data_IF_499973247125
#
_entry.id   IF_499973247125
#
_cell.length_a   1.000
_cell.length_b   1.000
_cell.length_c   1.000
_cell.angle_alpha   90.00
_cell.angle_beta   90.00
_cell.angle_gamma   90.00
#
_symmetry.space_group_name_H-M   'P 1'
#
loop_
_entity.id
_entity.type
_entity.pdbx_description
1 polymer ?
#
# COMPACT_ATOMS: atom_id res chain seq x y z
N UNK A 1 4.73 -14.52 -1.59
CA UNK A 1 4.26 -13.29 -1.86
C UNK A 1 5.59 -12.60 -0.79
N UNK A 2 5.42 -12.93 0.74
CA UNK A 2 6.87 -12.90 1.51
C UNK A 2 8.11 -13.15 0.68
N UNK A 3 8.44 -14.45 0.34
CA UNK A 3 10.09 -14.71 -0.17
C UNK A 3 10.23 -14.01 -1.46
N UNK A 4 9.32 -13.38 -2.05
CA UNK A 4 9.73 -12.34 -3.48
C UNK A 4 9.96 -11.12 -2.82
N UNK A 5 9.20 -10.41 -2.11
CA UNK A 5 9.49 -9.51 -1.32
C UNK A 5 10.74 -9.36 -0.87
N UNK A 6 11.30 -10.51 0.02
CA UNK A 6 12.36 -10.70 0.81
C UNK A 6 13.98 -10.83 -0.61
N UNK A 7 12.94 -11.73 -1.68
CA UNK A 7 14.10 -11.77 -2.73
C UNK A 7 14.61 -10.87 -3.32
N UNK A 8 13.99 -9.40 -3.21
CA UNK A 8 14.27 -8.16 -3.76
C UNK A 8 14.91 -7.25 -2.93
N UNK A 9 15.39 -8.12 -1.39
CA UNK A 9 16.56 -7.34 -0.63
C UNK A 9 16.03 -6.37 0.50
N UNK A 10 14.00 -6.66 0.45
CA UNK A 10 13.58 -6.16 1.61
C UNK A 10 12.65 -6.65 2.66
N UNK A 11 13.41 -6.34 4.32
CA UNK A 11 12.98 -7.41 4.99
C UNK A 11 10.83 -7.10 5.24
N UNK A 12 10.16 -8.15 5.33
CA UNK A 12 8.83 -8.45 5.99
C UNK A 12 8.99 -8.71 7.28
N UNK A 13 8.43 -8.01 8.03
CA UNK A 13 8.57 -8.58 9.34
C UNK A 13 7.15 -8.89 9.89
N UNK A 14 6.30 -8.27 9.25
CA UNK A 14 4.74 -9.41 9.61
C UNK A 14 4.23 -8.96 8.13
N UNK A 15 3.43 -10.69 8.45
CA UNK A 15 2.51 -10.70 7.04
C UNK A 15 1.12 -11.32 7.88
N UNK A 16 -0.27 -10.86 6.91
CA UNK A 16 -1.41 -11.50 7.24
C UNK A 16 -1.99 -12.00 6.18
N UNK A 17 -2.47 -12.89 6.14
CA UNK A 17 -3.38 -13.60 5.02
C UNK A 17 -5.00 -14.00 5.56
N UNK A 18 -5.80 -13.34 4.24
CA UNK A 18 -6.95 -13.62 4.79
C UNK A 18 -7.96 -14.77 4.57
N UNK A 19 -7.03 -15.75 3.91
CA UNK A 19 -6.90 -16.97 2.83
C UNK A 19 -8.71 -17.16 2.30
N UNK A 20 -9.30 -15.95 1.46
CA UNK A 20 -10.02 -16.30 0.79
C UNK A 20 -9.56 -16.87 -0.74
N UNK A 21 -9.98 -18.26 -1.01
CA UNK A 21 -10.03 -18.72 -2.39
C UNK A 21 -9.94 -18.00 -3.15
N UNK A 22 -11.41 -17.40 -3.47
CA UNK A 22 -12.57 -16.66 -4.38
C UNK A 22 -12.39 -15.29 -4.51
N UNK A 23 -11.44 -15.42 -6.06
CA UNK A 23 -11.50 -14.19 -5.92
C UNK A 23 -12.85 -12.69 -6.29
N UNK A 24 -13.98 -13.38 -6.67
CA UNK A 24 -14.68 -12.75 -6.21
C UNK A 24 -15.50 -12.73 -5.12
N UNK A 25 -15.60 -13.04 -4.36
CA UNK A 25 -15.32 -13.28 -3.09
C UNK A 25 -13.88 -12.29 -2.19
N UNK A 26 -13.24 -12.40 -2.26
CA UNK A 26 -12.06 -11.34 -2.17
C UNK A 26 -12.20 -9.53 -2.37
N UNK A 27 -13.09 -9.31 -3.80
CA UNK A 27 -13.47 -8.52 -4.30
C UNK A 27 -14.60 -8.02 -3.82
N UNK A 28 -15.19 -8.65 -2.89
CA UNK A 28 -16.64 -8.73 -1.96
C UNK A 28 -16.20 -8.02 -0.70
N UNK A 29 -14.88 -8.11 -0.15
CA UNK A 29 -14.23 -8.01 1.19
C UNK A 29 -14.38 -6.21 1.74
N UNK A 30 -15.07 -6.54 2.94
CA UNK A 30 -15.30 -4.92 3.01
C UNK A 30 -14.23 -4.45 3.85
N UNK A 31 -13.67 -3.48 2.90
CA UNK A 31 -12.38 -2.32 3.25
C UNK A 31 -12.62 -1.63 4.56
N UNK A 32 -13.29 -1.46 5.17
CA UNK A 32 -13.31 -1.02 6.49
C UNK A 32 -13.19 -1.86 8.04
N UNK A 33 -12.97 -3.32 7.57
CA UNK A 33 -11.83 -4.08 8.16
C UNK A 33 -10.46 -4.05 7.75
N UNK A 34 -10.01 -3.52 7.29
CA UNK A 34 -8.24 -3.39 6.65
C UNK A 34 -8.03 -2.47 8.22
N UNK A 35 -8.60 -1.32 8.57
CA UNK A 35 -7.79 -0.89 9.81
C UNK A 35 -7.60 -1.58 10.85
N UNK A 36 -8.51 -2.52 11.10
CA UNK A 36 -8.28 -3.34 12.54
C UNK A 36 -7.46 -4.59 12.03
N UNK A 37 -7.01 -5.12 10.89
CA UNK A 37 -6.28 -5.79 10.55
C UNK A 37 -4.70 -5.37 10.74
N UNK A 38 -4.79 -4.18 9.71
CA UNK A 38 -3.39 -3.00 10.55
C UNK A 38 -2.99 -2.97 11.44
N UNK A 39 -3.64 -2.94 12.16
CA UNK A 39 -3.42 -2.59 14.56
C UNK A 39 -2.96 -4.03 14.60
N UNK A 40 -3.46 -4.81 14.02
CA UNK A 40 -2.94 -6.07 14.54
C UNK A 40 -1.69 -6.73 14.14
N UNK A 41 -1.11 -5.84 13.07
CA UNK A 41 0.58 -5.85 12.23
C UNK A 41 1.80 -5.75 14.08
N UNK A 42 2.49 -6.64 14.06
CA UNK A 42 3.84 -6.14 14.87
C UNK A 42 4.42 -5.66 13.18
N UNK A 43 4.54 -3.94 14.23
CA UNK A 43 5.18 -2.82 13.28
C UNK A 43 6.22 -2.43 13.74
N UNK A 44 6.73 -2.87 15.04
CA UNK A 44 8.17 -1.98 15.80
C UNK A 44 9.17 -2.19 14.75
N UNK A 45 10.05 -1.18 14.09
CA UNK A 45 11.08 -0.94 13.42
C UNK A 45 10.52 -0.91 11.68
N UNK A 46 9.27 -1.13 11.48
CA UNK A 46 8.58 -1.09 10.11
C UNK A 46 8.71 0.42 9.50
N UNK A 47 8.65 0.76 8.19
CA UNK A 47 9.20 1.92 7.39
C UNK A 47 8.27 2.11 6.51
N UNK A 48 6.92 0.95 6.16
CA UNK A 48 6.17 1.24 5.39
C UNK A 48 5.07 0.34 5.96
N UNK A 49 3.84 0.02 5.46
CA UNK A 49 2.78 -1.13 5.02
C UNK A 49 2.06 -1.29 4.00
N UNK A 50 2.41 -2.26 3.65
CA UNK A 50 1.62 -3.07 2.11
C UNK A 50 -0.43 -3.29 2.77
N UNK A 51 -0.89 -2.33 2.42
CA UNK A 51 -2.45 -2.39 3.34
C UNK A 51 -2.97 -3.58 2.62
N UNK A 52 -2.77 -3.45 1.00
CA UNK A 52 -2.92 -5.14 0.58
C UNK A 52 -2.38 -5.40 -0.67
N UNK A 53 -1.95 -6.22 -0.62
CA UNK A 53 -0.87 -7.43 -1.92
C UNK A 53 -1.74 -7.43 -3.01
N UNK A 54 -2.74 -7.67 -2.69
CA UNK A 54 -3.68 -8.34 -4.04
C UNK A 54 -4.23 -6.95 -4.48
N UNK A 55 -4.38 -7.06 -6.29
CA UNK A 55 -5.48 -6.19 -6.36
C UNK A 55 -6.79 -6.11 -6.22
N UNK A 56 -7.64 -7.48 -6.34
CA UNK A 56 -9.00 -7.36 -6.40
C UNK A 56 -9.29 -6.62 -5.07
N UNK A 57 -8.86 -7.25 -3.30
CA UNK A 57 -9.15 -6.43 -2.68
C UNK A 57 -9.26 -5.07 -2.51
N UNK A 58 -10.85 -4.62 -2.29
CA UNK A 58 -11.13 -3.12 -2.29
C UNK A 58 -10.31 -2.14 -1.01
N UNK A 59 -9.41 -1.57 -1.49
CA UNK A 59 -8.18 -1.76 -0.19
C UNK A 59 -8.17 0.34 -0.08
N UNK A 60 -8.60 1.20 -1.04
CA UNK A 60 -7.94 2.37 -0.96
C UNK A 60 -8.88 3.60 -0.16
N UNK A 61 -10.55 3.23 0.37
CA UNK A 61 -10.77 4.26 0.89
C UNK A 61 -10.22 3.74 2.69
N UNK A 62 -9.33 3.18 3.00
CA UNK A 62 -8.84 2.69 3.89
C UNK A 62 -7.31 3.23 3.88
N UNK A 63 -6.79 3.73 2.78
CA UNK A 63 -5.12 3.91 2.87
C UNK A 63 -4.47 5.11 3.46
N UNK A 64 -5.65 6.54 3.23
CA UNK A 64 -5.38 7.22 4.10
C UNK A 64 -5.39 6.87 5.97
N UNK A 65 -6.67 6.88 5.80
CA UNK A 65 -6.86 6.56 7.52
C UNK A 65 -5.86 5.65 7.87
N UNK A 66 -5.73 4.60 7.67
CA UNK A 66 -4.32 3.87 8.30
C UNK A 66 -2.75 4.52 8.82
N UNK A 67 -2.72 5.40 7.38
CA UNK A 67 -1.41 5.89 7.51
C UNK A 67 -1.56 6.74 8.51
N UNK A 68 -2.91 7.56 8.51
CA UNK A 68 -2.78 8.84 9.71
C UNK A 68 -3.25 8.23 11.45
N UNK A 69 -4.11 6.87 11.14
CA UNK A 69 -4.25 5.97 12.70
C UNK A 69 -2.41 5.66 13.05
N UNK A 70 -1.73 5.16 12.01
CA UNK A 70 -0.23 3.93 12.75
C UNK A 70 0.85 4.90 12.06
N UNK A 71 0.79 6.18 11.63
CA UNK A 71 2.55 6.94 11.56
C UNK A 71 3.00 6.55 10.71
N UNK A 72 2.74 5.61 9.71
CA UNK A 72 3.73 4.79 8.68
C UNK A 72 2.99 5.00 7.44
N UNK A 73 3.87 5.43 6.12
CA UNK A 73 3.63 5.30 5.23
C UNK A 73 2.70 3.92 4.71
N UNK A 74 1.72 4.18 4.08
CA UNK A 74 1.03 2.64 3.46
C UNK A 74 0.52 3.01 1.89
N UNK A 75 1.09 2.01 1.25
CA UNK A 75 0.55 1.63 0.03
C UNK A 75 -0.36 0.46 0.00
N UNK A 76 -0.73 0.22 -1.56
CA UNK A 76 -1.41 -1.20 -1.43
C UNK A 76 -0.90 -1.70 -3.04
N UNK A 77 -0.66 -2.81 -3.40
CA UNK A 77 -0.81 -2.92 -5.22
C UNK A 77 -1.21 -2.17 -6.06
N UNK A 78 -2.29 -1.48 -5.83
CA UNK A 78 -3.10 -0.77 -6.91
C UNK A 78 -2.32 0.69 -6.61
N UNK A 79 -2.22 1.44 -5.37
CA UNK A 79 -1.66 2.52 -5.46
C UNK A 79 0.08 2.54 -5.62
N UNK A 80 0.62 1.85 -5.61
CA UNK A 80 1.77 1.62 -6.32
C UNK A 80 1.74 1.35 -7.82
N UNK A 81 0.76 0.49 -8.43
CA UNK A 81 0.78 0.89 -9.90
C UNK A 81 0.55 2.05 -10.50
N UNK A 82 -0.75 2.45 -9.86
CA UNK A 82 -1.06 4.38 -9.62
C UNK A 82 -0.22 5.05 -10.10
N UNK A 83 1.39 4.97 -9.22
CA UNK A 83 2.50 6.06 -8.85
C UNK A 83 3.66 5.48 -10.06
N UNK A 84 3.59 4.10 -10.26
CA UNK A 84 4.74 3.93 -11.63
C UNK A 84 4.42 4.61 -12.45
N UNK A 85 2.77 4.21 -12.94
CA UNK A 85 2.20 4.70 -14.25
C UNK A 85 2.15 5.96 -14.21
N UNK A 86 1.83 7.00 -13.25
CA UNK A 86 2.48 8.17 -12.85
C UNK A 86 3.37 8.87 -13.27
N UNK A 87 4.74 8.68 -12.75
CA UNK A 87 5.75 8.84 -12.87
C UNK A 87 6.19 8.61 -14.36
N UNK A 88 5.89 7.26 -14.74
CA UNK A 88 6.19 6.98 -16.37
C UNK A 88 5.65 7.41 -17.39
N UNK A 89 5.00 8.30 -16.88
CA UNK A 89 4.27 9.35 -17.93
C UNK A 89 4.89 10.80 -17.76
N UNK A 90 5.39 10.36 -16.79
CA UNK A 90 6.09 12.39 -16.42
C UNK A 90 4.94 13.03 -16.06
N UNK A 91 4.50 12.21 -15.08
CA UNK A 91 3.37 13.16 -13.98
C UNK A 91 3.52 13.17 -12.74
N UNK A 92 3.83 14.09 -12.07
CA UNK A 92 3.79 14.14 -10.66
C UNK A 92 2.93 13.78 -10.11
N UNK A 93 2.82 12.76 -8.87
CA UNK A 93 1.23 12.17 -8.11
C UNK A 93 0.53 13.38 -7.59
N UNK A 94 -0.27 13.41 -7.63
CA UNK A 94 -1.37 14.60 -6.53
C UNK A 94 -2.37 14.20 -6.25
N UNK A 95 -3.11 12.67 -5.86
CA UNK A 95 -4.26 12.17 -5.56
C UNK A 95 -4.46 12.46 -3.91
N UNK A 96 -5.27 12.97 -3.61
CA UNK A 96 -5.80 13.70 -2.34
C UNK A 96 -6.21 12.45 -1.45
N UNK A 97 -6.03 11.69 -0.66
CA UNK A 97 -6.78 10.67 0.28
C UNK A 97 -6.21 9.43 0.03
N UNK A 98 -5.24 8.68 -0.82
CA UNK A 98 -4.87 8.32 -1.43
C UNK A 98 -3.18 7.55 -1.00
N UNK A 99 -2.85 7.96 0.53
CA UNK A 99 -1.60 7.68 1.17
C UNK A 99 -0.61 8.72 0.32
N UNK A 100 0.46 8.73 1.34
CA UNK A 100 1.59 9.92 1.05
C UNK A 100 2.64 9.93 -0.28
N UNK A 101 2.35 8.02 -0.65
CA UNK A 101 3.12 8.07 -1.90
C UNK A 101 2.10 8.29 -3.06
N UNK A 102 0.99 9.13 -3.34
CA UNK A 102 0.21 9.81 -4.34
C UNK A 102 0.11 10.65 -4.11
N UNK A 103 0.33 11.16 -2.92
CA UNK A 103 0.17 13.02 -1.62
C UNK A 103 0.76 13.80 -3.15
N UNK A 104 2.28 13.38 -3.55
CA UNK A 104 3.17 14.44 -4.07
C UNK A 104 4.31 14.65 -3.57
N UNK A 105 4.19 14.37 -2.23
CA UNK A 105 5.34 14.12 -1.51
C UNK A 105 6.75 13.40 -1.17
N UNK A 106 6.55 12.13 -2.23
CA UNK A 106 7.92 11.44 -2.47
C UNK A 106 9.02 12.34 -3.75
N UNK A 107 9.87 12.25 -2.63
CA UNK A 107 11.30 12.76 -3.38
C UNK A 107 11.68 12.47 -4.61
N UNK A 108 11.48 10.98 -5.01
CA UNK A 108 11.72 10.63 -6.51
C UNK A 108 10.42 11.16 -7.27
N UNK A 109 9.81 11.77 -7.14
CA UNK A 109 8.45 12.79 -8.03
C UNK A 109 9.19 14.05 -8.37
N UNK A 110 10.38 14.86 -7.78
CA UNK A 110 10.73 16.08 -8.20
C UNK A 110 12.52 15.22 -8.75
N UNK A 111 12.52 14.05 -8.98
CA UNK A 111 14.07 13.40 -9.34
C UNK A 111 13.85 13.64 -10.79
N UNK A 112 13.16 14.20 -11.74
CA UNK A 112 13.41 14.01 -13.43
C UNK A 112 13.74 14.89 -13.96
N UNK A 113 14.89 15.43 -13.14
CA UNK A 113 15.75 16.51 -13.77
C UNK A 113 17.11 16.12 -14.03
N UNK A 114 17.64 14.99 -14.05
CA UNK A 114 19.10 14.97 -14.23
C UNK A 114 19.24 13.76 -15.42
#
# INVERSE_FOLDING_TARGET
>A
MREYIEGEGIEVLHAVALEVPDNLAVGRLDPQRLPDIARGLRRDAADAIVLSACVQMPSLPAVQRVEDELGLPVITAATATAYEVLVGLGHTPSVAGAGRLLAGTSERANSTAR
#
